data_IF_108146217036
#
_entry.id   IF_108146217036
#
_cell.length_a   1.000
_cell.length_b   1.000
_cell.length_c   1.000
_cell.angle_alpha   90.00
_cell.angle_beta   90.00
_cell.angle_gamma   90.00
#
_symmetry.space_group_name_H-M   'P 1'
#
loop_
_entity.id
_entity.type
_entity.pdbx_description
1 polymer ?
#
# COMPACT_ATOMS: atom_id res chain seq x y z
N UNK A 1 -8.58 -3.97 13.75
CA UNK A 1 -7.93 -2.47 13.26
C UNK A 1 -6.63 -2.12 13.38
N UNK A 2 -5.96 -2.09 12.74
CA UNK A 2 -4.88 -1.53 12.60
C UNK A 2 -4.24 -0.81 11.28
N UNK A 3 -3.76 0.50 11.90
CA UNK A 3 -3.81 2.23 10.87
C UNK A 3 -2.27 2.79 11.13
N UNK A 4 -1.94 3.03 9.91
CA UNK A 4 -1.30 4.13 9.39
C UNK A 4 -1.59 5.50 8.58
N UNK A 5 -0.98 6.64 8.81
CA UNK A 5 -1.55 7.58 7.48
C UNK A 5 -0.30 8.59 6.79
N UNK A 6 -0.18 9.14 5.66
CA UNK A 6 0.61 10.14 5.81
C UNK A 6 -0.18 11.15 4.70
N UNK A 7 0.21 12.14 5.39
CA UNK A 7 -0.30 13.59 4.33
C UNK A 7 0.48 14.27 3.85
N UNK A 8 0.16 14.55 2.66
CA UNK A 8 0.55 15.48 1.58
C UNK A 8 0.16 16.90 1.20
N UNK A 9 0.22 17.92 1.70
CA UNK A 9 -0.37 18.90 1.57
C UNK A 9 -2.01 18.47 1.58
N UNK A 10 -2.96 18.23 0.28
CA UNK A 10 -4.66 18.00 0.65
C UNK A 10 -4.59 16.67 0.53
N UNK A 11 -3.51 16.14 0.52
CA UNK A 11 -3.69 14.46 0.34
C UNK A 11 -3.41 13.90 1.46
N UNK A 12 -4.04 12.56 1.69
CA UNK A 12 -4.03 11.58 2.61
C UNK A 12 -3.58 10.37 2.19
N UNK A 13 -2.62 9.26 2.49
CA UNK A 13 -2.63 8.12 1.99
C UNK A 13 -2.91 7.31 3.75
N UNK A 14 -3.82 6.23 3.48
CA UNK A 14 -4.15 6.00 4.56
C UNK A 14 -3.68 4.06 4.34
N UNK A 15 -3.18 3.72 5.18
CA UNK A 15 -2.98 1.91 4.77
C UNK A 15 -3.36 1.49 6.19
N UNK A 16 -3.92 0.67 6.37
CA UNK A 16 -4.92 -0.37 7.06
C UNK A 16 -4.92 -1.68 7.08
N UNK A 17 -4.92 -2.53 8.21
CA UNK A 17 -5.02 -4.01 8.05
C UNK A 17 -6.17 -3.99 9.12
N UNK A 18 -7.64 -5.08 8.40
CA UNK A 18 -8.81 -5.36 9.21
C UNK A 18 -8.26 -5.99 10.80
N UNK A 19 -7.39 -6.54 11.16
CA UNK A 19 -7.04 -7.12 12.10
C UNK A 19 -5.58 -6.85 12.54
N UNK A 20 -4.83 -6.44 13.82
CA UNK A 20 -3.63 -6.57 14.26
C UNK A 20 -2.96 -8.35 14.40
N UNK A 21 -3.94 -9.16 14.18
CA UNK A 21 -3.32 -10.55 14.60
C UNK A 21 -4.09 -11.69 14.14
N UNK A 22 -3.21 -12.20 13.73
CA UNK A 22 -3.72 -13.45 12.28
C UNK A 22 -3.23 -14.81 13.04
N UNK A 23 -4.11 -16.24 12.67
CA UNK A 23 -3.15 -17.39 12.85
C UNK A 23 -2.44 -17.74 11.37
N UNK A 24 -1.29 -18.48 11.95
CA UNK A 24 -0.36 -18.96 10.39
C UNK A 24 -1.50 -19.24 9.64
N UNK A 25 -1.71 -18.81 7.96
CA UNK A 25 -2.38 -19.68 6.89
C UNK A 25 -2.87 -18.55 6.97
N UNK A 26 -3.66 -18.06 7.89
CA UNK A 26 -4.82 -16.71 7.28
C UNK A 26 -4.53 -15.39 6.67
N UNK A 27 -5.44 -15.03 5.85
CA UNK A 27 -4.95 -14.28 5.18
C UNK A 27 -5.38 -12.83 5.64
N UNK A 28 -4.51 -11.84 5.13
CA UNK A 28 -4.35 -10.66 5.80
C UNK A 28 -4.89 -9.69 4.99
N UNK A 29 -6.12 -9.24 5.14
CA UNK A 29 -6.85 -8.10 4.61
C UNK A 29 -6.02 -6.96 4.52
N UNK A 30 -5.71 -6.32 3.50
CA UNK A 30 -4.93 -5.21 3.08
C UNK A 30 -6.08 -4.14 2.69
N UNK A 31 -5.49 -2.41 3.19
CA UNK A 31 -6.24 -1.31 2.33
C UNK A 31 -5.75 -0.22 2.24
N UNK A 32 -5.22 0.20 0.84
CA UNK A 32 -4.49 1.92 0.67
C UNK A 32 -5.83 2.55 0.05
N UNK A 33 -5.65 3.57 1.07
CA UNK A 33 -6.83 4.77 0.67
C UNK A 33 -5.72 6.07 0.43
N UNK A 34 -6.51 6.74 -0.64
CA UNK A 34 -5.61 7.94 -1.17
C UNK A 34 -6.97 8.99 -1.11
N UNK A 35 -7.24 10.25 -0.53
CA UNK A 35 -8.45 11.01 -0.10
C UNK A 35 -7.89 12.32 -0.11
N UNK A 36 -8.52 13.17 -1.14
CA UNK A 36 -8.10 14.24 -1.39
C UNK A 36 -9.15 14.97 -0.50
N UNK A 37 -8.34 15.69 0.55
CA UNK A 37 -9.35 16.65 1.69
C UNK A 37 -9.52 17.98 1.02
N UNK A 38 -9.40 18.52 -0.09
CA UNK A 38 -9.84 19.84 -0.41
C UNK A 38 -10.84 20.10 -1.06
N UNK A 39 -11.30 21.16 -1.47
CA UNK A 39 -12.23 21.65 -2.51
C UNK A 39 -11.62 21.96 -4.38
N UNK A 40 -10.79 21.58 -4.36
CA UNK A 40 -9.47 21.93 -5.58
C UNK A 40 -9.43 20.65 -6.04
N UNK A 41 -9.03 20.35 -7.46
CA UNK A 41 -8.60 18.88 -8.01
C UNK A 41 -7.08 19.14 -7.17
N UNK A 42 -6.52 17.65 -7.62
CA UNK A 42 -4.99 17.28 -7.35
C UNK A 42 -4.73 16.03 -8.44
N UNK A 43 -3.60 16.30 -8.88
CA UNK A 43 -3.60 15.71 -10.04
C UNK A 43 -1.95 15.25 -9.93
N UNK A 44 -1.92 13.62 -10.35
CA UNK A 44 -0.94 12.86 -10.07
C UNK A 44 -0.01 12.28 -11.55
N UNK A 45 0.89 12.75 -11.93
CA UNK A 45 1.53 11.69 -13.27
C UNK A 45 2.28 11.04 -12.58
N UNK A 46 1.47 9.48 -13.22
CA UNK A 46 2.58 7.94 -12.98
C UNK A 46 2.80 7.81 -14.35
N UNK A 47 4.15 7.32 -14.22
CA UNK A 47 5.02 7.07 -15.58
C UNK A 47 4.56 5.47 -16.46
N UNK A 48 4.02 4.79 -15.38
CA UNK A 48 3.53 3.53 -16.09
C UNK A 48 2.32 3.33 -15.58
N UNK A 49 1.41 2.03 -16.18
CA UNK A 49 -0.10 1.85 -15.49
C UNK A 49 0.10 1.28 -14.34
N UNK A 50 0.71 1.42 -13.14
CA UNK A 50 0.82 1.21 -11.84
C UNK A 50 0.04 1.86 -11.02
N UNK A 51 -0.60 1.72 -10.19
CA UNK A 51 -1.58 2.99 -9.52
C UNK A 51 -1.05 2.68 -7.97
N UNK A 52 -0.95 1.19 -7.56
CA UNK A 52 0.28 1.50 -5.99
C UNK A 52 0.68 0.20 -5.88
N UNK A 53 1.49 -0.08 -4.71
CA UNK A 53 2.11 -1.06 -4.47
C UNK A 53 1.88 -1.20 -3.09
N UNK A 54 2.25 -2.59 -1.84
CA UNK A 54 2.22 -2.99 -1.12
C UNK A 54 3.48 -3.79 -1.29
N UNK A 55 4.42 -3.74 0.39
CA UNK A 55 5.53 -4.47 0.57
C UNK A 55 5.36 -4.86 2.07
N UNK A 56 5.63 -6.24 2.47
CA UNK A 56 5.81 -6.78 3.28
C UNK A 56 7.50 -7.20 3.96
N UNK A 57 7.54 -6.40 5.06
CA UNK A 57 8.80 -6.86 5.55
C UNK A 57 8.95 -7.50 6.92
N UNK A 58 10.01 -8.37 7.17
CA UNK A 58 10.25 -8.82 8.44
C UNK A 58 11.94 -8.38 8.48
N UNK A 59 11.87 -8.11 9.83
CA UNK A 59 13.49 -7.95 10.52
C UNK A 59 13.65 -6.54 9.50
N UNK A 60 13.07 -5.69 8.57
CA UNK A 60 13.69 -4.98 7.87
C UNK A 60 14.00 -5.12 6.69
N UNK A 61 13.95 -6.42 6.27
CA UNK A 61 14.44 -7.33 5.14
C UNK A 61 12.25 -7.60 3.86
N UNK A 62 12.45 -7.19 3.21
CA UNK A 62 11.39 -7.01 1.80
C UNK A 62 11.49 -9.10 1.88
N UNK A 63 10.39 -9.29 2.21
CA UNK A 63 9.80 -10.50 2.04
C UNK A 63 8.59 -11.02 0.74
N UNK A 64 8.00 -9.91 0.37
CA UNK A 64 6.93 -10.34 -0.58
C UNK A 64 6.21 -8.81 -1.13
N UNK A 65 6.05 -8.59 -1.95
CA UNK A 65 5.46 -7.06 -2.96
C UNK A 65 4.69 -7.66 -3.69
N UNK A 66 3.11 -6.97 -3.68
CA UNK A 66 2.15 -7.47 -4.37
C UNK A 66 2.67 -7.16 -6.24
N UNK A 67 3.11 -6.27 -6.19
CA UNK A 67 4.42 -6.11 -7.94
C UNK A 67 5.22 -7.06 -8.32
N UNK A 68 5.37 -8.00 -7.48
CA UNK A 68 6.72 -9.03 -7.55
C UNK A 68 6.59 -9.65 -8.74
N UNK A 69 5.33 -10.08 -9.35
CA UNK A 69 4.82 -11.24 -10.43
C UNK A 69 4.08 -10.62 -11.11
N UNK A 70 4.77 -8.67 -11.77
CA UNK A 70 3.13 -8.22 -12.34
C UNK A 70 4.08 -7.36 -13.00
N UNK A 71 3.86 -7.43 -14.37
CA UNK A 71 4.16 -5.92 -15.58
C UNK A 71 3.00 -5.43 -15.78
N UNK A 72 3.84 -3.77 -16.00
CA UNK A 72 3.09 -2.45 -16.09
C UNK A 72 3.39 -1.99 -17.23
N UNK A 73 2.71 -1.64 -18.14
CA UNK A 73 2.81 -0.83 -19.39
C UNK A 73 3.09 0.43 -18.95
N UNK A 74 4.59 0.79 -20.26
CA UNK A 74 4.75 1.84 -20.09
C UNK A 74 4.09 3.42 -20.67
N UNK A 75 2.87 3.58 -20.33
CA UNK A 75 2.24 4.51 -20.32
C UNK A 75 2.24 5.63 -19.09
N UNK A 76 2.54 6.98 -19.69
CA UNK A 76 2.72 8.29 -18.92
C UNK A 76 0.85 8.45 -18.85
N UNK A 77 0.18 8.29 -17.50
CA UNK A 77 -0.84 9.20 -17.25
C UNK A 77 -0.87 10.21 -15.95
N UNK A 78 -1.80 11.36 -16.58
CA UNK A 78 -2.32 12.52 -15.25
C UNK A 78 -3.09 11.71 -15.12
N UNK A 79 -3.14 11.49 -13.71
CA UNK A 79 -5.01 11.21 -13.11
C UNK A 79 -5.33 12.02 -12.11
N UNK A 80 -6.19 12.61 -12.34
CA UNK A 80 -6.97 13.85 -11.37
C UNK A 80 -7.58 12.87 -10.25
N UNK A 81 -7.54 13.57 -8.97
CA UNK A 81 -8.43 13.28 -7.96
C UNK A 81 -9.16 14.56 -7.32
N UNK A 82 -10.57 14.48 -7.96
CA UNK A 82 -11.22 15.48 -7.80
C UNK A 82 -11.87 16.00 -6.02
N UNK A 83 -12.29 16.88 -5.70
CA UNK A 83 -12.57 17.81 -4.67
C UNK A 83 -13.08 16.49 -3.91
N UNK A 84 -12.62 16.11 -2.73
CA UNK A 84 -13.43 14.96 -1.78
C UNK A 84 -13.48 13.64 -2.44
N UNK A 85 -12.76 13.61 -3.26
CA UNK A 85 -12.66 12.05 -3.57
C UNK A 85 -11.43 11.30 -2.83
N UNK A 86 -12.31 9.93 -2.72
CA UNK A 86 -11.53 9.14 -2.39
C UNK A 86 -11.71 7.77 -3.28
N UNK A 87 -10.22 6.87 -3.14
CA UNK A 87 -9.83 5.88 -3.92
C UNK A 87 -9.36 5.14 -3.45
N UNK A 88 -9.51 3.48 -3.27
CA UNK A 88 -9.36 2.64 -2.32
C UNK A 88 -8.95 1.42 -3.48
N UNK A 89 -7.40 0.99 -2.47
CA UNK A 89 -7.01 -0.27 -3.40
C UNK A 89 -6.97 -1.04 -2.17
N UNK A 90 -7.42 -2.47 -2.81
CA UNK A 90 -7.36 -3.52 -1.97
C UNK A 90 -6.44 -4.91 -2.20
N UNK A 91 -6.06 -5.61 -1.51
CA UNK A 91 -4.52 -6.02 -1.73
C UNK A 91 -5.28 -7.63 -0.52
N UNK A 92 -5.05 -8.60 -0.95
CA UNK A 92 -5.08 -9.97 0.25
C UNK A 92 -3.55 -10.55 0.41
N UNK A 93 -2.80 -10.27 1.20
CA UNK A 93 -1.60 -11.01 1.70
C UNK A 93 -1.82 -12.16 2.11
N UNK A 94 -1.47 -13.56 1.64
CA UNK A 94 -1.82 -14.88 1.78
C UNK A 94 -0.58 -15.23 2.92
N UNK A 95 0.00 -14.82 3.69
CA UNK A 95 1.16 -14.63 4.58
C UNK A 95 2.32 -15.52 4.04
N UNK A 96 2.41 -15.45 1.99
CA UNK A 96 3.63 -15.95 1.81
C UNK A 96 4.58 -14.51 1.54
N UNK A 97 6.13 -15.38 1.01
CA UNK A 97 7.15 -14.65 0.51
C UNK A 97 7.20 -14.46 -1.00
N UNK A 98 7.69 -14.10 -1.75
CA UNK A 98 7.49 -13.80 -3.07
C UNK A 98 7.97 -15.08 -3.59
N UNK A 99 8.56 -15.94 -3.24
CA UNK A 99 8.51 -17.50 -3.52
C UNK A 99 7.20 -18.31 -3.35
N UNK A 100 6.04 -17.81 -2.81
CA UNK A 100 5.17 -18.29 -2.56
C UNK A 100 5.23 -19.64 -1.66
N UNK A 101 6.10 -19.53 -0.58
CA UNK A 101 6.19 -19.99 0.31
C UNK A 101 6.01 -19.03 1.92
N UNK A 102 4.85 -20.74 3.00
CA UNK A 102 4.34 -19.93 3.90
C UNK A 102 5.60 -19.30 4.19
N UNK A 103 5.28 -17.81 5.34
CA UNK A 103 5.96 -17.45 6.67
C UNK A 103 5.78 -17.37 7.84
N UNK A 104 6.69 -17.57 8.13
CA UNK A 104 6.45 -18.30 9.88
C UNK A 104 5.97 -17.18 10.53
N UNK A 105 5.07 -17.61 12.02
CA UNK A 105 4.91 -16.75 12.84
C UNK A 105 5.87 -15.86 13.26
N UNK A 106 5.56 -14.51 13.65
CA UNK A 106 5.80 -13.37 14.02
C UNK A 106 5.47 -12.01 13.99
N UNK A 107 6.53 -11.08 13.94
CA UNK A 107 5.71 -9.66 13.69
C UNK A 107 6.25 -8.98 11.87
N UNK A 108 5.45 -8.77 11.59
CA UNK A 108 5.60 -8.05 9.66
C UNK A 108 5.03 -6.99 9.89
N UNK A 109 6.07 -5.88 9.28
CA UNK A 109 5.51 -4.61 8.93
C UNK A 109 5.16 -4.06 7.43
N UNK A 110 4.19 -3.76 6.91
CA UNK A 110 3.46 -3.64 5.89
C UNK A 110 3.48 -2.06 5.14
N UNK A 111 4.50 -1.93 4.21
CA UNK A 111 4.03 -0.65 3.25
C UNK A 111 3.14 -0.67 2.06
N UNK A 112 2.62 0.64 2.14
CA UNK A 112 2.27 1.25 1.13
C UNK A 112 2.36 2.44 -0.18
N UNK A 113 2.49 1.85 -1.23
CA UNK A 113 2.26 3.71 -1.71
C UNK A 113 1.44 3.53 -2.96
N UNK A 114 1.36 5.03 -4.30
CA UNK A 114 1.27 5.04 -5.35
C UNK A 114 2.60 5.28 -6.24
N UNK A 115 2.80 4.92 -6.90
CA UNK A 115 4.13 5.35 -7.70
C UNK A 115 4.15 6.51 -8.36
N UNK A 116 3.59 7.42 -8.28
CA UNK A 116 3.35 9.08 -9.26
C UNK A 116 4.64 9.66 -8.38
N UNK A 117 4.91 10.70 -9.20
CA UNK A 117 5.99 11.36 -9.40
C UNK A 117 5.60 12.99 -9.28
N UNK A 118 6.61 13.34 -8.74
CA UNK A 118 6.51 15.42 -8.57
C UNK A 118 5.61 15.37 -7.27
N UNK A 119 5.41 14.36 -6.08
CA UNK A 119 5.98 14.81 -4.55
C UNK A 119 6.73 14.31 -4.12
N UNK A 120 7.33 15.20 -2.90
CA UNK A 120 8.87 14.75 -1.97
C UNK A 120 8.31 13.72 -1.70
N UNK A 121 9.61 12.73 -1.31
CA UNK A 121 9.83 11.37 -1.06
C UNK A 121 9.82 11.28 1.01
N UNK A 122 8.42 10.85 1.33
CA UNK A 122 8.31 11.08 2.40
C UNK A 122 8.10 9.61 3.34
N UNK A 123 8.21 9.33 3.97
CA UNK A 123 8.28 8.01 4.61
C UNK A 123 6.68 7.01 3.89
N UNK A 124 6.28 5.97 3.72
CA UNK A 124 5.30 5.47 3.52
C UNK A 124 4.42 5.09 4.31
N UNK A 125 2.90 5.29 4.48
CA UNK A 125 2.36 4.85 5.59
C UNK A 125 2.86 3.44 6.22
N UNK A 126 3.15 2.66 7.20
CA UNK A 126 3.29 1.87 7.54
C UNK A 126 2.37 1.22 8.84
N UNK A 127 2.10 -0.45 8.90
CA UNK A 127 1.39 -0.87 9.79
C UNK A 127 2.42 -2.05 10.40
N UNK A 128 1.85 -2.86 11.17
CA UNK A 128 2.34 -3.94 11.63
C UNK A 128 1.54 -4.97 12.09
N UNK A 129 1.49 -6.18 11.75
CA UNK A 129 1.13 -7.24 11.88
C UNK A 129 1.27 -8.59 12.83
N UNK A 130 0.80 -8.81 13.78
CA UNK A 130 1.70 -10.58 13.68
C UNK A 130 0.57 -11.45 13.82
N UNK A 131 1.51 -12.44 13.21
CA UNK A 131 1.51 -14.00 12.97
C UNK A 131 1.53 -14.86 14.22
N UNK A 132 0.26 -15.72 14.85
CA UNK A 132 0.81 -16.14 15.83
C UNK A 132 0.47 -17.94 15.37
#
# INVERSE_FOLDING_TARGET
>A
MHTDYTRHGPVINLLFADRPVYRSGEPVELALIKANLSPAPVFFTYPTSQRFDFAVYRDGQEIWRWSFDKVFIQVIETVTLNPFETVTYRVTWPQVNNQGRQVPPGIYTIRAWNPFIGFEVLPWPEIQVRIS
#
